data_IF_309214598136
#
_entry.id   IF_309214598136
#
_cell.length_a   1.000
_cell.length_b   1.000
_cell.length_c   1.000
_cell.angle_alpha   90.00
_cell.angle_beta   90.00
_cell.angle_gamma   90.00
#
_symmetry.space_group_name_H-M   'P 1'
#
loop_
_entity.id
_entity.type
_entity.pdbx_description
1 polymer ?
#
# COMPACT_ATOMS: atom_id res chain seq x y z
N UNK A 1 -0.81 -35.52 79.15
CA UNK A 1 0.60 -35.52 78.43
C UNK A 1 0.51 -34.60 77.27
N UNK A 2 1.84 -33.87 76.59
CA UNK A 2 1.57 -33.09 75.64
C UNK A 2 1.73 -32.96 74.14
N UNK A 3 1.06 -32.72 73.25
CA UNK A 3 1.23 -33.00 72.41
C UNK A 3 2.16 -32.49 71.40
N UNK A 4 2.84 -33.70 70.64
CA UNK A 4 3.73 -33.94 69.79
C UNK A 4 3.73 -32.67 68.29
N UNK A 5 4.56 -31.51 68.44
CA UNK A 5 4.56 -30.74 66.80
C UNK A 5 6.00 -30.50 66.52
N UNK A 6 6.54 -31.46 65.83
CA UNK A 6 7.62 -30.70 64.69
C UNK A 6 8.36 -31.75 63.78
N UNK A 7 8.47 -31.84 62.39
CA UNK A 7 8.77 -30.32 61.80
C UNK A 7 8.96 -29.93 60.32
N UNK A 8 7.84 -29.57 59.83
CA UNK A 8 8.19 -29.71 58.12
C UNK A 8 9.08 -28.50 57.65
N UNK A 9 10.57 -29.13 57.55
CA UNK A 9 11.55 -28.38 56.65
C UNK A 9 11.37 -27.62 54.94
N UNK A 10 10.42 -26.14 55.19
CA UNK A 10 10.22 -26.11 54.26
C UNK A 10 11.94 -25.45 53.66
N UNK A 11 11.49 -26.38 52.24
CA UNK A 11 12.64 -25.49 51.39
C UNK A 11 12.41 -23.92 50.91
N UNK A 12 13.49 -22.93 51.02
CA UNK A 12 13.22 -21.57 50.70
C UNK A 12 13.68 -21.88 48.87
N UNK A 13 12.36 -21.35 48.48
CA UNK A 13 12.88 -20.88 47.18
C UNK A 13 12.80 -20.13 46.64
N UNK A 14 14.85 -20.17 45.79
CA UNK A 14 15.29 -18.55 45.67
C UNK A 14 14.59 -17.98 44.76
N UNK A 15 14.51 -17.11 44.73
CA UNK A 15 14.02 -15.64 43.23
C UNK A 15 14.51 -15.77 43.13
N UNK A 16 14.68 -15.94 42.08
CA UNK A 16 15.74 -14.55 40.78
C UNK A 16 15.46 -13.45 40.91
N UNK A 17 16.11 -12.45 40.87
CA UNK A 17 16.53 -11.05 41.06
C UNK A 17 15.64 -10.48 40.06
N UNK A 18 14.66 -9.41 40.05
CA UNK A 18 14.16 -8.90 39.27
C UNK A 18 14.52 -8.30 37.85
N UNK A 19 15.84 -8.31 37.84
CA UNK A 19 16.62 -8.00 36.84
C UNK A 19 16.74 -8.71 36.07
N UNK A 20 17.59 -9.75 36.28
CA UNK A 20 17.44 -11.31 35.23
C UNK A 20 15.81 -10.75 34.45
N UNK A 21 14.61 -10.73 34.44
CA UNK A 21 13.88 -10.75 33.75
C UNK A 21 14.04 -9.06 32.58
N UNK A 22 14.35 -8.47 33.41
CA UNK A 22 14.67 -7.04 32.72
C UNK A 22 15.81 -7.34 31.52
N UNK A 23 17.09 -8.44 32.08
CA UNK A 23 17.77 -8.26 31.07
C UNK A 23 17.43 -9.45 29.91
N UNK A 24 16.04 -10.13 30.20
CA UNK A 24 15.76 -11.25 29.41
C UNK A 24 14.68 -10.61 28.39
N UNK A 25 14.41 -9.85 28.74
CA UNK A 25 13.42 -9.03 27.79
C UNK A 25 14.15 -8.23 26.85
N UNK A 26 14.92 -7.66 27.16
CA UNK A 26 16.41 -7.10 26.35
C UNK A 26 16.88 -8.10 25.28
N UNK A 27 17.41 -9.11 25.82
CA UNK A 27 18.10 -9.59 25.04
C UNK A 27 16.94 -10.60 23.99
N UNK A 28 15.73 -10.79 24.10
CA UNK A 28 14.48 -11.01 23.45
C UNK A 28 14.05 -10.02 22.40
N UNK A 29 14.19 -8.48 22.91
CA UNK A 29 14.19 -7.35 21.93
C UNK A 29 15.31 -7.10 21.30
N UNK A 30 16.57 -7.13 21.38
CA UNK A 30 17.57 -7.44 20.66
C UNK A 30 18.07 -8.22 19.24
N UNK A 31 17.77 -9.50 19.62
CA UNK A 31 17.56 -10.83 19.00
C UNK A 31 16.23 -10.40 17.95
N UNK A 32 14.99 -9.67 18.04
CA UNK A 32 13.89 -9.37 16.96
C UNK A 32 14.10 -8.42 16.35
N UNK A 33 15.05 -7.67 16.91
CA UNK A 33 15.63 -6.48 16.36
C UNK A 33 16.50 -6.73 14.86
N UNK A 34 18.04 -7.28 15.72
CA UNK A 34 18.82 -8.63 14.56
C UNK A 34 18.20 -9.12 13.33
N UNK A 35 16.93 -10.07 13.90
CA UNK A 35 16.59 -10.89 12.70
C UNK A 35 15.85 -9.80 11.91
N UNK A 36 15.34 -8.62 12.19
CA UNK A 36 14.47 -7.61 11.32
C UNK A 36 15.43 -7.20 10.32
N UNK A 37 16.80 -6.47 11.05
CA UNK A 37 18.08 -5.98 10.18
C UNK A 37 18.09 -6.86 9.10
N UNK A 38 18.92 -7.68 9.65
CA UNK A 38 19.32 -8.89 8.72
C UNK A 38 18.36 -9.57 7.49
N UNK A 39 17.20 -9.42 7.94
CA UNK A 39 16.45 -9.44 6.74
C UNK A 39 15.94 -8.51 6.01
N UNK A 40 16.62 -7.11 5.94
CA UNK A 40 16.25 -5.80 5.51
C UNK A 40 17.84 -5.82 4.40
N UNK A 41 18.78 -5.86 5.32
CA UNK A 41 20.13 -5.87 4.17
C UNK A 41 20.57 -7.27 3.40
N UNK A 42 19.26 -8.06 3.50
CA UNK A 42 19.51 -8.84 2.06
C UNK A 42 19.17 -8.77 1.08
N UNK A 43 19.11 -6.99 1.12
CA UNK A 43 18.11 -6.47 -0.37
C UNK A 43 19.56 -5.86 -1.08
N UNK A 44 20.34 -6.98 -1.97
CA UNK A 44 21.50 -6.96 -2.43
C UNK A 44 20.74 -5.81 -4.01
N UNK A 45 21.11 -5.27 -4.01
CA UNK A 45 20.53 -4.42 -5.63
C UNK A 45 21.44 -5.09 -6.46
N UNK A 46 20.84 -5.80 -7.43
CA UNK A 46 21.83 -6.11 -8.58
C UNK A 46 22.86 -5.39 -9.04
N UNK A 47 24.01 -5.24 -9.09
CA UNK A 47 25.19 -4.70 -9.56
C UNK A 47 24.99 -5.11 -11.15
N UNK A 48 24.42 -3.63 -11.91
CA UNK A 48 24.94 -3.14 -13.47
C UNK A 48 26.55 -3.44 -13.38
N UNK A 49 26.82 -4.04 -14.84
CA UNK A 49 28.36 -4.35 -14.56
C UNK A 49 29.03 -3.15 -15.06
N UNK A 50 29.84 -2.00 -14.36
CA UNK A 50 31.11 -1.20 -14.73
C UNK A 50 31.67 -1.68 -15.90
N UNK A 51 31.67 -1.31 -16.75
CA UNK A 51 32.69 -0.85 -18.08
C UNK A 51 33.86 -1.00 -17.47
N UNK A 52 35.37 -1.53 -16.82
CA UNK A 52 36.37 -1.37 -17.19
C UNK A 52 37.07 -0.45 -17.63
N UNK A 53 37.70 0.40 -17.27
CA UNK A 53 39.11 1.13 -17.36
C UNK A 53 40.12 1.65 -16.77
N UNK A 54 41.04 0.91 -16.23
CA UNK A 54 42.62 1.37 -15.92
C UNK A 54 42.72 2.21 -16.58
N UNK A 55 43.68 3.15 -15.97
CA UNK A 55 44.84 4.11 -16.61
C UNK A 55 44.73 4.28 -17.66
N UNK A 56 45.67 5.96 -18.06
CA UNK A 56 46.62 6.82 -17.61
C UNK A 56 46.90 7.52 -18.37
N UNK A 57 47.52 9.14 -18.43
CA UNK A 57 47.86 9.78 -17.50
C UNK A 57 47.34 11.80 -17.25
N UNK A 58 47.69 11.91 -16.71
CA UNK A 58 47.67 13.69 -16.87
C UNK A 58 48.98 14.26 -17.36
N UNK A 59 48.80 15.22 -18.50
CA UNK A 59 49.67 15.86 -18.88
C UNK A 59 49.10 17.01 -19.58
N UNK A 60 49.42 18.28 -19.50
CA UNK A 60 49.17 19.40 -19.90
C UNK A 60 49.44 20.11 -21.27
N UNK A 61 48.64 20.36 -21.65
CA UNK A 61 49.10 21.64 -23.16
C UNK A 61 47.77 22.32 -23.15
N UNK A 62 48.01 23.63 -23.38
CA UNK A 62 47.27 25.26 -24.14
C UNK A 62 46.46 25.08 -24.26
N UNK A 63 45.64 26.36 -24.35
CA UNK A 63 44.38 26.60 -24.73
C UNK A 63 44.33 27.88 -26.37
N UNK A 64 43.80 27.70 -27.34
CA UNK A 64 42.65 28.61 -26.99
C UNK A 64 41.66 28.63 -27.87
N UNK A 65 40.31 29.43 -27.37
CA UNK A 65 39.40 29.69 -27.89
C UNK A 65 38.27 28.92 -28.68
N UNK A 66 37.22 29.74 -28.26
CA UNK A 66 36.37 29.25 -29.14
C UNK A 66 34.88 28.22 -28.56
N UNK A 67 33.63 28.98 -28.20
CA UNK A 67 32.22 28.15 -29.11
C UNK A 67 31.57 27.36 -27.33
N UNK A 68 31.15 28.44 -26.69
CA UNK A 68 29.98 28.06 -25.69
C UNK A 68 28.88 26.84 -26.47
N UNK A 69 28.85 25.93 -25.59
CA UNK A 69 27.08 24.91 -26.36
C UNK A 69 26.27 25.99 -25.69
N UNK A 70 25.80 27.13 -26.63
CA UNK A 70 24.26 27.25 -26.32
C UNK A 70 23.36 25.81 -26.39
N UNK A 71 23.06 25.60 -24.77
CA UNK A 71 22.08 24.26 -24.89
C UNK A 71 21.09 25.22 -23.68
N UNK A 72 20.66 26.16 -24.37
CA UNK A 72 19.68 27.13 -23.27
C UNK A 72 18.32 26.59 -23.66
N UNK A 73 17.53 25.43 -23.61
CA UNK A 73 16.30 25.00 -23.57
C UNK A 73 14.77 25.93 -24.32
N UNK A 74 14.79 26.06 -25.15
CA UNK A 74 13.77 26.02 -25.90
C UNK A 74 11.98 25.59 -25.80
N UNK A 75 12.11 25.34 -24.40
CA UNK A 75 11.02 24.09 -23.90
C UNK A 75 9.46 25.20 -23.42
N UNK A 76 9.69 26.34 -23.64
CA UNK A 76 8.84 27.33 -23.20
C UNK A 76 8.03 27.55 -24.13
N UNK A 77 8.25 27.83 -25.80
CA UNK A 77 7.87 28.73 -26.56
C UNK A 77 6.75 28.05 -27.76
N UNK A 78 6.92 26.72 -27.33
CA UNK A 78 5.43 26.53 -28.76
C UNK A 78 4.61 25.35 -27.75
N UNK A 79 4.19 25.90 -26.91
CA UNK A 79 2.74 25.09 -26.07
C UNK A 79 1.59 25.94 -27.01
N UNK A 80 1.10 26.46 -28.09
CA UNK A 80 -0.44 26.86 -28.14
C UNK A 80 -0.21 25.96 -29.66
N UNK A 81 -1.07 25.17 -29.95
CA UNK A 81 -2.64 24.62 -30.88
C UNK A 81 -1.99 23.39 -31.72
N UNK A 82 -2.86 21.81 -31.04
CA UNK A 82 -3.18 21.55 -32.08
C UNK A 82 -4.10 20.77 -31.68
N UNK A 83 -5.59 21.41 -32.56
CA UNK A 83 -7.14 20.78 -31.97
C UNK A 83 -6.82 19.27 -32.76
N UNK A 84 -7.59 18.16 -32.21
CA UNK A 84 -8.84 16.95 -32.56
C UNK A 84 -7.97 16.34 -34.01
N UNK A 85 -8.05 15.26 -33.59
CA UNK A 85 -8.81 14.20 -34.40
C UNK A 85 -8.90 12.81 -33.01
N UNK A 86 -9.91 12.16 -32.72
CA UNK A 86 -9.70 10.66 -31.98
C UNK A 86 -10.26 9.66 -33.56
N UNK A 87 -9.04 8.79 -33.62
CA UNK A 87 -9.52 7.23 -33.87
C UNK A 87 -9.45 6.33 -32.87
N UNK A 88 -10.37 6.02 -33.05
CA UNK A 88 -10.77 4.78 -31.97
C UNK A 88 -10.28 3.49 -31.60
N UNK A 89 -9.34 3.01 -30.82
CA UNK A 89 -8.85 2.01 -30.43
C UNK A 89 -6.98 2.19 -30.15
N UNK A 90 -6.90 2.48 -29.01
CA UNK A 90 -5.79 1.55 -28.30
C UNK A 90 -6.01 1.62 -26.70
N UNK A 91 -5.51 0.71 -25.92
CA UNK A 91 -5.81 0.51 -24.67
C UNK A 91 -4.08 1.52 -23.56
N UNK A 92 -5.05 2.30 -22.81
CA UNK A 92 -4.49 2.21 -21.75
C UNK A 92 -4.71 2.51 -20.40
N UNK A 93 -5.27 1.55 -19.61
CA UNK A 93 -5.84 2.18 -18.88
C UNK A 93 -5.34 1.97 -17.24
N UNK A 94 -4.38 2.99 -17.19
CA UNK A 94 -3.24 3.69 -16.04
C UNK A 94 -3.79 4.49 -15.44
N UNK A 95 -3.76 4.93 -14.28
CA UNK A 95 -4.09 6.36 -13.74
C UNK A 95 -5.62 7.16 -13.92
N UNK A 96 -6.40 6.98 -13.35
CA UNK A 96 -6.95 7.87 -12.23
C UNK A 96 -7.76 9.28 -12.44
N UNK A 97 -8.40 10.06 -11.74
CA UNK A 97 -9.20 10.75 -11.61
C UNK A 97 -10.05 10.93 -12.99
N UNK A 98 -11.55 11.61 -12.69
CA UNK A 98 -12.60 12.14 -13.32
C UNK A 98 -13.08 11.75 -14.39
N UNK A 99 -14.01 10.81 -14.07
CA UNK A 99 -14.90 9.71 -14.35
C UNK A 99 -16.35 10.40 -13.90
N UNK A 100 -16.08 11.21 -13.37
CA UNK A 100 -17.74 11.93 -13.16
C UNK A 100 -18.19 13.04 -13.97
N UNK A 101 -18.93 12.37 -15.23
CA UNK A 101 -19.92 12.95 -16.25
C UNK A 101 -20.16 11.73 -17.34
N UNK A 102 -20.22 10.71 -17.57
CA UNK A 102 -21.12 9.91 -18.86
C UNK A 102 -21.78 8.58 -18.60
N UNK A 103 -22.24 8.33 -16.72
CA UNK A 103 -23.38 7.53 -16.89
C UNK A 103 -24.84 8.27 -16.44
N UNK A 104 -24.62 8.58 -17.44
CA UNK A 104 -26.41 9.21 -17.73
C UNK A 104 -27.07 7.59 -18.08
N UNK A 105 -27.63 7.05 -17.59
CA UNK A 105 -29.09 6.48 -18.56
C UNK A 105 -28.71 5.49 -19.55
N UNK A 106 -27.79 4.65 -19.52
CA UNK A 106 -28.23 3.56 -20.16
C UNK A 106 -29.46 2.76 -19.14
N UNK A 107 -30.61 2.63 -19.86
CA UNK A 107 -31.57 1.89 -18.92
C UNK A 107 -31.54 0.71 -19.24
N UNK A 108 -30.66 -0.31 -18.96
CA UNK A 108 -30.66 -1.68 -18.53
C UNK A 108 -30.79 -1.90 -17.50
N UNK A 109 -31.10 -3.15 -16.90
CA UNK A 109 -30.97 -3.66 -15.86
C UNK A 109 -29.71 -4.37 -15.21
N UNK A 110 -28.59 -2.49 -14.62
CA UNK A 110 -27.34 -2.78 -14.68
C UNK A 110 -27.33 -2.68 -12.91
N UNK A 111 -26.34 -3.79 -12.69
CA UNK A 111 -26.05 -4.45 -10.99
C UNK A 111 -24.43 -3.33 -10.85
N UNK A 112 -24.95 -1.96 -9.77
CA UNK A 112 -24.22 -1.19 -8.92
C UNK A 112 -23.22 -1.90 -7.98
N UNK A 113 -21.90 -1.82 -7.83
CA UNK A 113 -21.47 -2.15 -6.60
C UNK A 113 -20.68 -1.22 -5.70
N UNK A 114 -20.10 -1.12 -4.71
CA UNK A 114 -18.87 0.09 -4.36
C UNK A 114 -17.65 -0.43 -3.18
N UNK A 115 -17.12 -0.08 -4.36
CA UNK A 115 -15.58 -0.84 -3.75
C UNK A 115 -14.88 0.28 -3.05
N UNK A 116 -15.08 0.21 -1.61
CA UNK A 116 -14.45 0.99 -0.25
C UNK A 116 -12.76 0.70 -0.27
N UNK A 117 -12.38 -0.39 -0.73
CA UNK A 117 -10.53 -0.75 -1.15
C UNK A 117 -10.14 -1.66 -1.26
N UNK A 118 -8.74 -2.06 -1.64
CA UNK A 118 -7.98 -3.01 -2.21
C UNK A 118 -7.45 -3.35 -1.18
N UNK A 119 -6.53 -4.60 -0.67
CA UNK A 119 -6.17 -4.39 0.53
C UNK A 119 -4.80 -6.21 0.45
N UNK A 120 -3.70 -5.82 0.25
CA UNK A 120 -2.81 -7.08 0.33
C UNK A 120 -2.86 -8.02 1.61
N UNK A 121 -3.17 -7.39 2.94
CA UNK A 121 -3.45 -7.89 3.94
C UNK A 121 -4.85 -8.29 4.17
N UNK A 122 -5.20 -9.68 4.53
CA UNK A 122 -6.69 -9.78 4.76
C UNK A 122 -7.04 -8.86 5.91
N UNK A 123 -6.23 -8.52 7.09
CA UNK A 123 -6.31 -8.51 8.81
C UNK A 123 -6.78 -6.61 8.16
N UNK A 124 -6.04 -6.22 7.56
CA UNK A 124 -6.62 -4.13 7.16
C UNK A 124 -7.78 -4.46 6.35
N UNK A 125 -8.26 -5.52 5.45
CA UNK A 125 -9.26 -5.52 4.88
C UNK A 125 -10.83 -5.97 5.99
N UNK A 126 -9.86 -6.71 7.27
CA UNK A 126 -11.27 -7.10 8.06
C UNK A 126 -11.22 -5.88 8.45
N UNK A 127 -10.55 -5.15 9.25
CA UNK A 127 -10.51 -3.93 9.87
C UNK A 127 -11.86 -3.19 8.98
N UNK A 128 -11.31 -2.60 7.93
CA UNK A 128 -12.16 -1.68 6.51
C UNK A 128 -13.64 -1.96 7.06
N UNK A 129 -13.53 -3.45 6.67
CA UNK A 129 -15.24 -4.39 6.90
C UNK A 129 -15.67 -3.85 8.03
N UNK A 130 -15.42 -3.87 9.34
CA UNK A 130 -15.50 -3.64 10.74
C UNK A 130 -15.68 -2.58 10.83
N UNK A 131 -15.11 -1.14 10.07
CA UNK A 131 -15.25 0.01 10.33
C UNK A 131 -16.72 0.24 9.58
N UNK A 132 -16.72 -0.21 8.37
CA UNK A 132 -17.97 -0.32 7.70
C UNK A 132 -19.35 -0.72 8.19
N UNK A 133 -19.05 -1.91 8.82
CA UNK A 133 -20.27 -2.38 9.96
C UNK A 133 -20.22 -1.62 10.73
N UNK A 134 -19.88 -0.99 11.80
CA UNK A 134 -20.46 0.20 12.43
C UNK A 134 -20.48 1.25 11.64
N UNK A 135 -20.59 1.90 10.80
CA UNK A 135 -21.47 2.44 10.55
C UNK A 135 -22.38 2.01 9.68
N UNK A 136 -23.14 1.11 10.29
CA UNK A 136 -24.63 0.34 9.81
C UNK A 136 -24.02 -0.12 8.03
N UNK A 137 -23.37 0.01 7.60
CA UNK A 137 -23.45 -0.50 6.09
C UNK A 137 -22.52 -1.98 6.36
N UNK A 138 -23.65 -2.69 5.61
CA UNK A 138 -22.75 -4.15 5.06
C UNK A 138 -22.19 -4.02 4.01
N UNK A 139 -20.72 -5.30 4.36
CA UNK A 139 -19.58 -5.08 3.24
C UNK A 139 -19.06 -6.43 3.10
N UNK A 140 -18.34 -6.90 1.70
CA UNK A 140 -17.99 -8.51 1.80
C UNK A 140 -16.64 -8.19 1.04
N UNK A 141 -15.59 -8.94 1.65
CA UNK A 141 -14.35 -8.94 1.31
C UNK A 141 -14.21 -10.68 0.61
N UNK A 142 -13.39 -10.01 -0.69
CA UNK A 142 -13.36 -10.55 -1.94
C UNK A 142 -12.26 -11.24 -2.74
N UNK A 143 -11.34 -12.33 -2.36
CA UNK A 143 -10.33 -12.27 -3.01
C UNK A 143 -10.07 -12.92 -4.39
N UNK A 144 -9.28 -11.65 -5.15
CA UNK A 144 -8.72 -11.79 -6.43
C UNK A 144 -7.23 -11.63 -6.91
N UNK A 145 -6.67 -12.47 -7.25
CA UNK A 145 -5.17 -12.88 -7.88
C UNK A 145 -5.16 -11.84 -9.06
N UNK A 146 -4.39 -11.11 -8.93
CA UNK A 146 -4.07 -10.20 -10.16
C UNK A 146 -2.87 -10.21 -10.34
N UNK A 147 -2.20 -10.84 -11.75
CA UNK A 147 -0.63 -11.10 -11.83
C UNK A 147 -0.30 -11.88 -10.64
N UNK A 148 -0.29 -12.98 -10.38
CA UNK A 148 0.33 -13.34 -9.22
C UNK A 148 0.21 -12.80 -7.65
N UNK A 149 -0.36 -11.71 -7.56
CA UNK A 149 -0.45 -10.57 -6.23
C UNK A 149 -2.08 -10.92 -5.94
N UNK A 150 -1.82 -11.44 -4.52
CA UNK A 150 -3.32 -11.85 -3.76
C UNK A 150 -4.12 -10.59 -3.26
N UNK A 151 -5.03 -10.05 -3.56
CA UNK A 151 -5.51 -8.78 -3.04
C UNK A 151 -6.91 -9.03 -2.61
N UNK A 152 -7.30 -8.26 -1.31
CA UNK A 152 -8.70 -8.67 -0.75
C UNK A 152 -9.46 -7.61 -0.98
N UNK A 153 -10.53 -7.34 -1.91
CA UNK A 153 -11.14 -6.08 -2.32
C UNK A 153 -12.37 -6.62 -1.10
N UNK A 154 -12.93 -4.86 -0.42
CA UNK A 154 -14.07 -4.47 0.26
C UNK A 154 -15.06 -4.13 -0.45
N UNK A 155 -16.17 -4.80 -1.03
CA UNK A 155 -16.99 -4.31 -1.82
C UNK A 155 -18.62 -4.31 -0.52
N UNK A 156 -19.40 -3.41 -1.63
CA UNK A 156 -20.91 -3.25 -0.69
C UNK A 156 -22.02 -2.73 -1.62
N UNK A 157 -23.14 -3.73 -1.52
CA UNK A 157 -24.07 -3.89 -2.89
C UNK A 157 -24.14 -4.84 -2.98
N UNK A 158 -24.91 -5.85 -3.98
CA UNK A 158 -25.11 -4.98 -5.23
C UNK A 158 -26.48 -3.49 -4.88
N UNK A 159 -26.06 -2.46 -5.72
CA UNK A 159 -27.67 -1.75 -5.91
C UNK A 159 -28.21 -1.72 -7.13
N UNK A 160 -29.36 -1.22 -7.02
CA UNK A 160 -30.46 -1.30 -8.38
C UNK A 160 -30.01 -0.34 -9.18
N UNK A 161 -29.85 0.86 -8.47
CA UNK A 161 -29.67 1.91 -9.41
C UNK A 161 -28.41 2.73 -9.01
N UNK A 162 -27.59 3.67 -9.93
CA UNK A 162 -26.84 4.57 -9.71
C UNK A 162 -27.01 5.51 -8.70
N UNK A 163 -28.20 5.57 -8.53
CA UNK A 163 -28.87 6.50 -7.85
C UNK A 163 -28.52 6.02 -5.84
N UNK A 164 -28.88 5.41 -5.80
CA UNK A 164 -28.91 4.56 -4.57
C UNK A 164 -26.77 4.37 -4.19
N UNK A 165 -26.66 3.95 -5.48
CA UNK A 165 -24.77 4.00 -5.01
C UNK A 165 -24.51 5.09 -4.87
N UNK A 166 -24.79 5.88 -5.62
CA UNK A 166 -24.37 7.53 -4.74
C UNK A 166 -24.91 8.05 -4.30
N UNK A 167 -26.09 7.81 -3.51
CA UNK A 167 -26.54 7.99 -1.98
C UNK A 167 -25.29 7.16 -0.77
N UNK A 168 -25.09 6.15 -1.06
CA UNK A 168 -24.20 5.14 -0.27
C UNK A 168 -22.97 5.68 -0.39
N UNK A 169 -22.61 6.36 -1.54
CA UNK A 169 -21.20 6.77 -1.45
C UNK A 169 -20.86 8.01 -0.28
N UNK A 170 -22.23 8.81 -0.87
CA UNK A 170 -22.13 10.06 -0.24
C UNK A 170 -22.24 9.54 1.45
N UNK A 171 -22.66 8.70 2.32
CA UNK A 171 -22.93 8.80 3.73
C UNK A 171 -21.34 8.23 4.01
N UNK A 172 -21.22 7.12 3.22
CA UNK A 172 -19.15 6.69 3.05
C UNK A 172 -18.56 8.34 3.34
N UNK A 173 -18.45 8.86 2.98
CA UNK A 173 -17.56 9.88 2.97
C UNK A 173 -17.59 11.17 3.60
N UNK A 174 -19.54 10.88 4.61
CA UNK A 174 -19.05 11.84 5.61
C UNK A 174 -18.46 11.05 6.76
N UNK A 175 -18.17 9.89 6.91
CA UNK A 175 -17.32 9.06 7.69
C UNK A 175 -16.17 9.36 7.32
N UNK A 176 -15.68 9.91 6.49
CA UNK A 176 -13.86 9.53 5.66
C UNK A 176 -13.89 8.55 5.36
N UNK A 177 -14.44 7.59 4.76
CA UNK A 177 -14.42 5.97 4.02
C UNK A 177 -14.68 6.40 2.69
N UNK A 178 -13.52 6.85 1.50
CA UNK A 178 -13.90 6.60 0.14
C UNK A 178 -14.31 5.74 -0.40
N UNK A 179 -14.92 5.65 -1.50
CA UNK A 179 -16.08 4.43 -2.32
C UNK A 179 -15.77 4.49 -3.96
N UNK A 180 -15.43 3.46 -4.62
CA UNK A 180 -15.78 3.91 -5.58
C UNK A 180 -17.07 3.11 -6.44
N UNK A 181 -17.83 3.24 -7.03
CA UNK A 181 -19.11 2.75 -7.98
C UNK A 181 -18.19 2.25 -9.15
N UNK A 182 -18.63 0.62 -9.23
CA UNK A 182 -18.63 0.19 -10.89
C UNK A 182 -20.38 -0.53 -10.77
N UNK A 183 -20.31 -0.45 -12.05
CA UNK A 183 -21.15 -1.05 -12.88
C UNK A 183 -20.69 -2.66 -12.86
N UNK A 184 -21.50 -3.76 -12.59
CA UNK A 184 -21.00 -5.01 -12.87
C UNK A 184 -22.01 -5.71 -13.98
N UNK A 185 -21.17 -5.77 -15.14
CA UNK A 185 -22.24 -6.20 -16.71
C UNK A 185 -22.07 -8.01 -15.99
N UNK A 186 -23.36 -8.50 -16.24
CA UNK A 186 -23.69 -9.85 -15.70
C UNK A 186 -23.20 -10.09 -16.67
#
# INVERSE_FOLDING_TARGET
MPRDYKNSRRRKKESTPGWVWGLGGLGLGLAVALAVHLRQSTAVEPALPAPDTSAIPSSAREVPADEEPESRFDFYDMLPRFEVVIPETEREVGSNDEGTARAEDQAGDSVYILQAGSFRNFNDADRMKAQLALLGMESQIQNVTIDDNRWHRVRLGPFASFTEAQRARRRLRESRVDALILRVAE
#
